data_IF_222135900562
#
_entry.id   IF_222135900562
#
_cell.length_a   1.000
_cell.length_b   1.000
_cell.length_c   1.000
_cell.angle_alpha   90.00
_cell.angle_beta   90.00
_cell.angle_gamma   90.00
#
_symmetry.space_group_name_H-M   'P 1'
#
loop_
_entity.id
_entity.type
_entity.pdbx_description
1 polymer ?
#
# COMPACT_ATOMS: atom_id res chain seq x y z
N UNK A 1 17.89 35.34 31.06
CA UNK A 1 17.70 35.18 29.50
C UNK A 1 17.66 34.11 28.68
N UNK A 2 16.94 32.81 29.57
CA UNK A 2 17.05 31.53 29.28
C UNK A 2 16.52 31.90 27.32
N UNK A 3 18.05 31.03 26.56
CA UNK A 3 17.96 30.61 25.13
C UNK A 3 16.79 29.33 24.98
N UNK A 4 15.89 29.41 25.37
CA UNK A 4 15.03 28.32 25.32
C UNK A 4 14.40 27.91 23.69
N UNK A 5 14.76 26.67 23.06
CA UNK A 5 14.08 25.92 22.52
C UNK A 5 13.82 26.89 21.44
N UNK A 6 14.31 27.42 20.80
CA UNK A 6 13.79 27.45 18.95
C UNK A 6 13.98 26.42 18.33
N UNK A 7 13.50 25.56 18.28
CA UNK A 7 13.13 24.27 17.66
C UNK A 7 12.36 25.05 15.88
N UNK A 8 13.65 24.78 15.11
CA UNK A 8 12.84 25.49 13.55
C UNK A 8 11.99 24.53 12.83
N UNK A 9 11.22 24.74 12.78
CA UNK A 9 9.42 23.89 12.56
C UNK A 9 9.80 23.06 11.18
N UNK A 10 10.83 23.71 10.15
CA UNK A 10 11.11 22.69 9.33
C UNK A 10 11.89 21.06 9.84
N UNK A 11 12.97 21.19 10.63
CA UNK A 11 13.97 20.46 11.54
C UNK A 11 12.34 19.10 12.24
N UNK A 12 11.41 19.80 12.82
CA UNK A 12 9.82 18.80 13.18
C UNK A 12 9.18 18.21 12.25
N UNK A 13 9.12 19.19 11.27
CA UNK A 13 7.93 18.66 10.24
C UNK A 13 9.21 17.44 9.20
N UNK A 14 10.33 17.65 9.33
CA UNK A 14 11.18 16.76 8.14
C UNK A 14 11.11 15.39 8.98
N UNK A 15 11.48 15.44 10.45
CA UNK A 15 11.29 14.27 11.33
C UNK A 15 10.07 13.82 11.07
N UNK A 16 8.87 14.27 11.92
CA UNK A 16 7.69 13.85 11.62
C UNK A 16 7.52 12.78 9.84
N UNK A 17 7.74 13.77 9.42
CA UNK A 17 7.30 13.08 7.81
C UNK A 17 7.34 12.42 7.18
N UNK A 18 9.17 11.76 7.86
CA UNK A 18 9.89 10.60 7.42
C UNK A 18 9.46 9.82 8.12
N UNK A 19 8.90 9.84 9.88
CA UNK A 19 8.07 8.56 10.84
C UNK A 19 7.04 8.39 9.76
N UNK A 20 6.09 9.53 9.40
CA UNK A 20 5.09 8.89 8.92
C UNK A 20 5.13 8.36 7.69
N UNK A 21 5.44 8.67 6.75
CA UNK A 21 6.21 8.21 5.46
C UNK A 21 7.06 6.69 5.85
N UNK A 22 7.81 6.71 6.60
CA UNK A 22 8.43 5.48 6.80
C UNK A 22 7.03 4.48 7.81
N UNK A 23 6.59 4.80 8.73
CA UNK A 23 5.73 3.92 8.77
C UNK A 23 3.94 3.25 8.20
N UNK A 24 3.42 4.61 7.69
CA UNK A 24 2.34 4.52 7.10
C UNK A 24 2.39 4.00 5.69
N UNK A 25 3.77 3.94 4.94
CA UNK A 25 4.03 3.92 3.55
C UNK A 25 4.85 2.50 3.35
N UNK A 26 5.77 2.73 4.53
CA UNK A 26 6.87 1.64 4.39
C UNK A 26 7.02 0.44 5.16
N UNK A 27 5.94 0.89 6.77
CA UNK A 27 5.99 -0.14 7.69
C UNK A 27 7.16 -0.18 8.53
N UNK A 28 8.18 0.77 8.58
CA UNK A 28 9.23 1.07 9.07
C UNK A 28 9.06 1.77 10.39
N UNK A 29 9.96 1.54 11.61
CA UNK A 29 10.07 2.43 12.70
C UNK A 29 11.29 2.61 12.66
N UNK A 30 11.80 3.91 12.84
CA UNK A 30 12.93 4.00 12.83
C UNK A 30 13.91 4.83 13.37
N UNK A 31 14.50 4.39 14.17
CA UNK A 31 15.20 4.06 15.76
C UNK A 31 16.54 4.83 15.61
N UNK A 32 16.45 5.88 14.90
CA UNK A 32 17.60 7.25 15.00
C UNK A 32 18.90 6.95 14.30
N UNK A 33 19.06 5.63 13.44
CA UNK A 33 20.18 5.32 12.28
C UNK A 33 20.40 6.40 11.17
N UNK A 34 20.91 6.31 10.53
CA UNK A 34 21.14 6.47 9.24
C UNK A 34 20.23 6.56 8.31
N UNK A 35 19.92 6.78 7.59
CA UNK A 35 18.16 6.29 6.88
C UNK A 35 18.82 5.43 5.54
N UNK A 36 20.12 5.92 5.04
CA UNK A 36 20.75 5.28 4.08
C UNK A 36 21.52 3.67 4.46
N UNK A 37 21.45 3.26 6.00
CA UNK A 37 22.04 2.26 6.32
C UNK A 37 20.82 1.34 6.88
N UNK A 38 19.13 2.25 7.61
CA UNK A 38 18.27 1.38 7.68
C UNK A 38 17.49 1.16 6.29
N UNK A 39 17.78 1.85 5.29
CA UNK A 39 17.36 1.20 3.93
C UNK A 39 17.52 -0.22 3.50
N UNK A 40 19.28 0.06 3.49
CA UNK A 40 19.53 -1.09 3.22
C UNK A 40 19.43 -2.48 4.02
N UNK A 41 18.81 -2.46 5.30
CA UNK A 41 18.31 -3.48 5.95
C UNK A 41 17.25 -4.13 5.99
N UNK A 42 16.37 -2.64 5.92
CA UNK A 42 14.75 -2.87 6.21
C UNK A 42 14.38 -3.56 4.72
N UNK A 43 15.21 -3.90 3.40
CA UNK A 43 15.07 -5.17 2.47
C UNK A 43 13.96 -6.39 2.74
N UNK A 44 14.43 -6.52 3.83
CA UNK A 44 12.75 -7.47 4.41
C UNK A 44 11.77 -6.97 4.88
N UNK A 45 11.76 -5.75 5.66
CA UNK A 45 11.09 -5.35 6.73
C UNK A 45 9.77 -4.49 5.43
N UNK A 46 10.49 -3.89 4.17
CA UNK A 46 9.47 -2.99 3.67
C UNK A 46 8.61 -3.89 2.38
N UNK A 47 8.75 -5.55 2.47
CA UNK A 47 8.06 -6.32 1.81
C UNK A 47 6.67 -6.93 2.59
N UNK A 48 7.14 -6.42 4.20
CA UNK A 48 5.86 -7.04 5.19
C UNK A 48 4.82 -5.97 5.12
N UNK A 49 5.14 -4.78 4.68
CA UNK A 49 4.02 -3.35 4.80
C UNK A 49 2.92 -3.51 3.61
N UNK A 50 1.78 -3.42 4.10
CA UNK A 50 0.52 -3.70 3.50
C UNK A 50 -0.11 -2.37 2.67
N UNK A 51 0.50 -1.27 2.44
CA UNK A 51 0.62 -0.45 1.58
C UNK A 51 1.67 -0.29 0.47
N UNK A 52 2.82 -0.90 0.63
CA UNK A 52 3.87 -1.13 -0.15
C UNK A 52 3.51 -2.14 -1.28
N UNK A 53 3.09 -3.24 -0.60
CA UNK A 53 2.55 -4.71 -0.92
C UNK A 53 1.45 -4.44 -2.51
N UNK A 54 0.32 -2.81 -2.13
CA UNK A 54 -0.44 -2.83 -2.98
C UNK A 54 0.17 -1.88 -4.17
N UNK A 55 1.23 -1.11 -3.83
CA UNK A 55 2.27 -0.55 -4.38
C UNK A 55 2.96 -1.49 -5.66
N UNK A 56 3.23 -2.38 -5.54
CA UNK A 56 4.09 -3.54 -5.64
C UNK A 56 2.67 -4.86 -6.56
N UNK A 57 2.07 -4.70 -6.23
CA UNK A 57 0.43 -5.12 -6.74
C UNK A 57 0.20 -4.64 -8.13
N UNK A 58 0.74 -3.21 -8.38
CA UNK A 58 0.00 -2.54 -9.45
C UNK A 58 1.69 -2.10 -10.39
N UNK A 59 2.96 -2.33 -9.25
CA UNK A 59 4.06 -2.30 -10.25
C UNK A 59 4.37 -3.55 -11.13
N UNK A 60 3.81 -4.81 -10.16
CA UNK A 60 4.90 -6.20 -10.48
C UNK A 60 3.79 -6.70 -12.01
N UNK A 61 3.65 -6.53 -13.02
CA UNK A 61 3.61 -7.09 -14.04
C UNK A 61 5.02 -7.83 -14.11
N UNK A 62 5.38 -8.95 -15.01
CA UNK A 62 6.59 -9.10 -14.91
C UNK A 62 7.52 -9.23 -15.45
N UNK A 63 8.10 -7.48 -15.78
CA UNK A 63 8.61 -6.47 -16.35
C UNK A 63 9.61 -5.80 -15.82
N UNK A 64 9.65 -5.61 -13.94
CA UNK A 64 10.83 -4.64 -13.46
C UNK A 64 11.71 -5.60 -12.50
N UNK A 65 13.26 -5.72 -13.02
CA UNK A 65 14.45 -5.61 -12.57
C UNK A 65 14.55 -4.96 -10.91
N UNK A 66 15.12 -5.99 -9.95
CA UNK A 66 15.24 -5.44 -8.75
C UNK A 66 15.87 -4.33 -8.59
N UNK A 67 16.93 -3.57 -9.51
CA UNK A 67 17.44 -2.16 -9.16
C UNK A 67 16.35 -1.29 -9.15
N UNK A 68 15.38 -1.78 -10.37
CA UNK A 68 14.32 -0.90 -10.80
C UNK A 68 13.42 -0.06 -9.67
N UNK A 69 12.68 -1.53 -9.02
CA UNK A 69 11.79 -1.71 -8.10
C UNK A 69 12.78 -0.60 -6.41
N UNK A 70 14.09 -0.74 -6.41
CA UNK A 70 14.65 0.14 -5.30
C UNK A 70 15.08 1.65 -5.67
N UNK A 71 14.99 2.03 -7.25
CA UNK A 71 15.15 3.46 -7.73
C UNK A 71 13.82 3.82 -7.74
N UNK A 72 12.52 3.44 -8.11
CA UNK A 72 11.54 3.80 -8.27
C UNK A 72 10.73 3.45 -5.98
N UNK A 73 11.69 3.40 -5.05
CA UNK A 73 11.38 3.13 -4.03
C UNK A 73 11.92 4.48 -3.39
N UNK A 74 13.00 5.05 -3.77
CA UNK A 74 14.04 6.49 -3.87
C UNK A 74 13.09 7.30 -4.64
N UNK A 75 12.57 7.25 -5.48
CA UNK A 75 12.11 7.98 -6.04
C UNK A 75 10.62 8.90 -5.78
N UNK A 76 9.77 7.53 -4.76
CA UNK A 76 8.45 7.92 -4.13
C UNK A 76 9.48 8.61 -2.64
N UNK A 77 10.37 8.11 -2.00
CA UNK A 77 10.94 9.04 -0.83
C UNK A 77 11.46 10.14 -0.94
N UNK A 78 11.71 10.48 -2.08
CA UNK A 78 12.63 11.95 -2.65
C UNK A 78 11.64 12.70 -3.21
N UNK A 79 10.52 12.75 -3.69
CA UNK A 79 9.25 13.13 -4.23
C UNK A 79 7.95 13.40 -3.14
N UNK A 80 7.98 12.24 -2.32
CA UNK A 80 6.61 12.39 -1.30
C UNK A 80 7.68 13.62 -0.29
N UNK A 81 8.82 13.55 0.35
CA UNK A 81 8.92 14.11 1.41
C UNK A 81 9.01 15.51 1.21
N UNK A 82 9.80 16.13 0.18
CA UNK A 82 10.18 17.60 -0.17
C UNK A 82 8.72 18.40 -0.16
N UNK A 83 8.16 17.64 -0.99
CA UNK A 83 6.92 18.47 -1.65
C UNK A 83 5.54 18.71 -0.57
N UNK A 84 5.53 17.63 0.03
CA UNK A 84 4.54 17.35 1.11
C UNK A 84 5.20 18.17 2.32
N UNK A 85 6.86 18.17 3.11
CA UNK A 85 7.18 18.97 3.86
C UNK A 85 7.01 20.79 3.77
N UNK A 86 7.11 20.78 2.45
CA UNK A 86 6.81 21.90 1.81
C UNK A 86 5.41 22.41 1.99
N UNK A 87 4.75 21.69 1.51
CA UNK A 87 3.10 21.90 1.31
C UNK A 87 2.89 22.27 3.18
N UNK A 88 3.16 21.22 3.79
CA UNK A 88 2.96 21.61 5.39
C UNK A 88 3.27 22.43 6.29
N UNK A 89 4.77 22.79 5.67
CA UNK A 89 5.04 24.45 5.90
C UNK A 89 4.50 25.39 5.56
N UNK A 90 4.30 25.56 4.71
CA UNK A 90 2.89 26.85 4.26
C UNK A 90 1.32 26.57 4.63
N UNK A 91 1.32 25.55 5.02
CA UNK A 91 -0.30 24.92 5.83
C UNK A 91 -0.33 25.36 7.38
N UNK A 92 0.88 25.53 7.93
CA UNK A 92 1.35 26.43 9.57
C UNK A 92 1.81 27.99 9.08
N UNK A 93 2.32 28.03 8.30
CA UNK A 93 2.34 29.77 7.80
C UNK A 93 1.35 30.41 7.68
N UNK A 94 0.25 29.36 7.14
CA UNK A 94 -0.99 29.91 6.88
C UNK A 94 -1.84 29.84 7.95
N UNK A 95 -1.68 28.81 8.82
CA UNK A 95 -2.50 28.60 10.37
C UNK A 95 -2.28 29.86 10.95
N UNK A 96 -0.73 30.12 11.24
CA UNK A 96 -0.38 31.33 12.00
C UNK A 96 -0.83 32.97 11.48
N UNK A 97 -0.82 32.66 10.41
CA UNK A 97 -1.30 34.03 9.04
C UNK A 97 -2.74 34.50 9.35
N UNK A 98 -3.39 33.66 9.52
CA UNK A 98 -4.76 33.61 8.96
C UNK A 98 -5.34 32.70 10.95
N UNK A 99 -5.67 33.26 11.64
CA UNK A 99 -6.07 32.93 13.23
C UNK A 99 -7.93 32.32 13.01
N UNK A 100 -8.70 33.22 12.53
CA UNK A 100 -9.71 33.13 11.73
C UNK A 100 -10.14 31.43 10.51
N UNK A 101 -9.25 31.38 9.81
CA UNK A 101 -9.45 30.16 9.29
C UNK A 101 -9.16 28.92 10.28
N UNK A 102 -7.80 28.91 10.77
CA UNK A 102 -7.39 28.21 12.48
C UNK A 102 -8.36 27.51 13.19
N UNK A 103 -9.29 28.81 13.68
CA UNK A 103 -10.42 28.59 14.38
C UNK A 103 -11.15 27.95 14.18
N UNK A 104 -12.01 28.11 12.75
CA UNK A 104 -12.89 27.70 11.98
C UNK A 104 -12.91 26.23 11.64
N UNK A 105 -11.25 25.81 11.60
CA UNK A 105 -11.02 24.46 11.34
C UNK A 105 -10.77 23.41 12.52
N UNK A 106 -10.12 23.84 13.36
CA UNK A 106 -10.50 23.45 14.93
C UNK A 106 -11.63 23.25 15.03
N UNK A 107 -13.00 23.84 15.01
CA UNK A 107 -14.15 24.07 14.89
C UNK A 107 -14.82 22.66 14.49
N UNK A 108 -14.76 22.39 13.22
CA UNK A 108 -15.10 21.34 12.33
C UNK A 108 -14.67 20.21 12.49
N UNK A 109 -13.07 20.60 13.18
CA UNK A 109 -12.41 18.98 13.34
C UNK A 109 -13.12 18.64 14.70
N UNK A 110 -13.67 19.24 15.37
CA UNK A 110 -13.68 18.92 17.04
C UNK A 110 -15.07 18.53 16.93
N UNK A 111 -16.24 19.02 15.91
CA UNK A 111 -17.70 18.66 15.47
C UNK A 111 -17.53 17.27 14.70
N UNK A 112 -16.50 17.19 14.03
CA UNK A 112 -16.60 15.46 13.33
C UNK A 112 -15.75 14.65 14.74
N UNK A 113 -15.32 14.53 15.84
CA UNK A 113 -15.15 14.13 16.37
C UNK A 113 -15.89 13.73 17.75
N UNK A 114 -16.73 14.11 18.23
CA UNK A 114 -17.44 14.47 19.33
C UNK A 114 -16.32 14.96 20.24
N UNK A 115 -15.57 15.95 20.15
CA UNK A 115 -14.40 16.70 20.78
C UNK A 115 -12.94 15.78 21.22
N UNK A 116 -13.21 14.53 20.49
CA UNK A 116 -11.83 13.68 20.49
C UNK A 116 -11.61 13.87 19.16
N UNK A 117 -10.58 14.18 18.86
CA UNK A 117 -9.80 14.51 18.04
C UNK A 117 -9.26 13.11 17.08
N UNK A 118 -8.62 12.56 18.54
CA UNK A 118 -7.68 10.88 18.27
C UNK A 118 -8.85 9.85 17.75
N UNK A 119 -10.27 10.22 17.63
CA UNK A 119 -10.98 8.77 17.32
C UNK A 119 -11.50 8.96 15.74
N UNK A 120 -10.76 10.06 14.88
CA UNK A 120 -11.60 10.10 13.78
C UNK A 120 -11.32 9.03 12.50
N UNK A 121 -12.28 8.63 12.29
CA UNK A 121 -11.96 7.61 11.21
C UNK A 121 -11.72 8.62 9.86
N UNK A 122 -10.91 7.77 8.67
CA UNK A 122 -10.43 8.04 7.30
C UNK A 122 -11.94 8.90 6.23
N UNK A 123 -12.79 8.07 7.05
CA UNK A 123 -14.67 8.18 5.86
C UNK A 123 -14.84 9.99 7.08
N UNK A 124 -14.27 9.92 7.83
CA UNK A 124 -14.51 11.64 8.65
C UNK A 124 -13.80 12.70 8.15
N UNK A 125 -12.59 12.55 8.27
CA UNK A 125 -12.03 13.28 7.00
C UNK A 125 -12.42 13.49 5.72
N UNK A 126 -12.65 12.61 5.24
CA UNK A 126 -13.03 13.23 3.79
C UNK A 126 -14.79 13.72 3.68
N UNK A 127 -15.16 14.09 4.33
CA UNK A 127 -16.36 14.84 4.56
C UNK A 127 -16.21 16.70 5.33
N UNK A 128 -14.56 16.84 5.26
CA UNK A 128 -14.57 18.04 6.25
C UNK A 128 -14.46 18.79 4.63
N UNK A 129 -15.27 19.61 4.81
CA UNK A 129 -15.23 20.76 3.37
C UNK A 129 -14.55 21.62 3.34
N UNK A 130 -14.14 22.32 4.92
CA UNK A 130 -13.35 23.34 5.08
C UNK A 130 -11.72 23.18 5.13
N UNK A 131 -11.39 21.74 5.89
CA UNK A 131 -9.93 20.94 5.96
C UNK A 131 -9.70 21.00 4.11
N UNK A 132 -10.63 20.45 3.42
CA UNK A 132 -10.47 20.03 2.27
C UNK A 132 -10.05 21.44 1.23
N UNK A 133 -10.95 22.64 1.24
CA UNK A 133 -11.03 24.07 1.08
C UNK A 133 -9.43 24.51 1.17
N UNK A 134 -8.86 24.28 2.50
CA UNK A 134 -8.04 24.45 3.33
C UNK A 134 -6.64 24.43 2.67
N UNK A 135 -6.63 22.93 2.49
CA UNK A 135 -5.61 22.00 1.71
C UNK A 135 -5.23 22.73 0.23
N UNK A 136 -6.49 23.00 -0.33
CA UNK A 136 -6.43 23.23 -1.33
C UNK A 136 -5.58 25.04 -2.36
N UNK A 137 -6.71 25.92 -1.10
CA UNK A 137 -5.82 26.81 -1.09
C UNK A 137 -4.54 27.37 -0.70
N UNK A 138 -3.94 26.42 0.10
CA UNK A 138 -2.22 26.25 0.49
C UNK A 138 -1.96 25.91 -0.88
N UNK A 139 -1.90 24.68 -1.31
CA UNK A 139 -1.70 24.33 -2.76
C UNK A 139 -1.37 25.41 -3.69
N UNK A 140 -2.57 26.08 -3.94
CA UNK A 140 -2.98 26.77 -5.22
C UNK A 140 -2.30 28.66 -4.59
N UNK A 141 -2.18 28.78 -3.41
CA UNK A 141 -0.88 30.09 -2.57
C UNK A 141 0.71 29.72 -3.24
N UNK A 142 0.55 28.64 -2.35
CA UNK A 142 2.12 28.28 -2.24
C UNK A 142 2.02 26.45 -2.85
N UNK A 143 2.07 26.83 -4.16
CA UNK A 143 2.70 25.52 -4.70
C UNK A 143 4.24 25.13 -4.48
N UNK A 144 4.44 23.66 -3.98
CA UNK A 144 5.56 23.45 -3.75
C UNK A 144 6.39 22.99 -4.92
N UNK A 145 6.06 22.91 -5.97
CA UNK A 145 6.30 22.72 -7.26
C UNK A 145 6.67 24.58 -8.04
N UNK A 146 8.02 24.64 -7.93
CA UNK A 146 7.93 25.99 -8.32
C UNK A 146 7.94 26.38 -10.21
N UNK A 147 8.77 24.95 -10.63
CA UNK A 147 8.58 24.65 -12.05
C UNK A 147 8.45 23.59 -12.79
N UNK A 148 8.43 23.29 -13.80
CA UNK A 148 8.09 21.85 -14.54
C UNK A 148 8.20 22.22 -15.73
N UNK A 149 9.77 21.51 -16.53
CA UNK A 149 10.01 21.56 -17.78
C UNK A 149 9.44 20.55 -18.83
N UNK A 150 9.31 21.22 -20.37
CA UNK A 150 9.11 19.89 -21.44
C UNK A 150 9.61 20.61 -22.24
N UNK A 151 9.91 19.59 -23.06
CA UNK A 151 11.04 19.68 -24.38
C UNK A 151 10.08 19.59 -25.72
N UNK A 152 10.22 19.79 -26.57
CA UNK A 152 8.70 20.03 -27.46
C UNK A 152 9.81 18.74 -28.75
N UNK A 153 9.33 18.06 -28.78
CA UNK A 153 9.43 16.60 -29.40
C UNK A 153 9.09 16.96 -31.27
N UNK A 154 8.44 17.89 -31.34
CA UNK A 154 8.49 18.13 -32.68
C UNK A 154 8.24 20.13 -33.24
N UNK A 155 7.89 20.84 -34.15
CA UNK A 155 6.97 22.04 -33.99
C UNK A 155 6.40 22.20 -33.77
N UNK A 156 5.70 22.77 -32.35
CA UNK A 156 4.30 22.95 -32.10
C UNK A 156 4.14 24.28 -31.97
N UNK A 157 2.58 24.68 -32.39
CA UNK A 157 2.28 26.09 -32.28
C UNK A 157 1.47 26.35 -31.12
N UNK A 158 1.81 27.18 -29.77
CA UNK A 158 1.22 27.29 -28.83
C UNK A 158 0.60 28.99 -29.03
N UNK A 159 -0.65 29.01 -28.50
CA UNK A 159 -1.13 30.58 -28.83
C UNK A 159 -0.91 31.61 -29.81
N UNK A 160 -0.47 30.77 -31.02
CA UNK A 160 -0.24 31.57 -32.36
C UNK A 160 1.26 31.38 -32.59
N UNK A 161 2.29 31.15 -31.32
CA UNK A 161 3.37 31.04 -31.49
C UNK A 161 4.22 29.74 -31.48
N UNK A 162 5.16 29.78 -32.75
CA UNK A 162 5.90 28.24 -33.26
C UNK A 162 7.08 28.02 -32.25
N UNK A 163 6.59 27.17 -31.67
CA UNK A 163 8.07 26.23 -30.91
C UNK A 163 8.51 25.58 -31.32
N UNK A 164 9.65 25.82 -31.95
CA UNK A 164 10.61 24.31 -32.75
C UNK A 164 11.08 23.48 -31.72
N UNK A 165 10.67 22.27 -32.50
CA UNK A 165 11.55 20.92 -31.87
C UNK A 165 13.29 20.99 -31.06
N UNK A 166 13.40 20.51 -30.17
CA UNK A 166 14.60 20.81 -29.40
C UNK A 166 14.29 21.51 -28.21
N UNK A 167 13.36 22.58 -28.17
CA UNK A 167 13.20 23.77 -27.54
C UNK A 167 12.42 23.37 -25.68
N UNK A 168 12.91 23.59 -24.71
CA UNK A 168 12.49 23.83 -23.61
C UNK A 168 11.74 24.71 -23.58
N UNK A 169 10.60 24.30 -22.68
CA UNK A 169 9.32 25.17 -22.60
C UNK A 169 9.31 24.73 -20.35
N UNK A 170 9.73 25.91 -19.81
CA UNK A 170 9.55 25.82 -18.57
C UNK A 170 7.93 26.32 -18.31
N UNK A 171 7.02 25.62 -17.45
CA UNK A 171 6.22 26.06 -16.91
C UNK A 171 6.06 26.41 -15.55
N UNK A 172 5.43 27.12 -15.18
CA UNK A 172 5.53 27.67 -13.92
C UNK A 172 3.48 27.17 -12.97
N UNK A 173 3.46 26.78 -12.06
CA UNK A 173 2.10 26.42 -11.81
C UNK A 173 1.80 27.64 -10.93
N UNK A 174 2.25 28.43 -10.15
CA UNK A 174 2.10 29.68 -9.63
C UNK A 174 1.35 30.70 -10.54
N UNK A 175 1.75 30.55 -12.41
CA UNK A 175 1.19 31.36 -12.90
C UNK A 175 -0.13 31.46 -13.45
N UNK A 176 -0.95 30.23 -13.68
CA UNK A 176 -2.53 29.93 -14.09
C UNK A 176 -2.89 30.01 -11.97
N UNK A 177 -2.35 29.83 -10.99
CA UNK A 177 -2.73 29.97 -9.57
C UNK A 177 -2.96 30.97 -9.34
N UNK A 178 -2.10 32.16 -9.86
CA UNK A 178 -2.80 33.57 -9.36
C UNK A 178 -3.10 34.37 -10.40
N UNK A 179 -3.28 33.89 -11.11
CA UNK A 179 -4.11 34.90 -12.34
C UNK A 179 -5.52 34.95 -12.38
N UNK A 180 -5.55 36.46 -12.28
CA UNK A 180 -6.77 36.89 -11.90
C UNK A 180 -7.83 36.64 -12.93
N UNK A 181 -7.78 36.41 -14.11
CA UNK A 181 -8.67 36.13 -15.29
C UNK A 181 -9.35 34.74 -15.17
N UNK A 182 -8.70 34.02 -14.18
CA UNK A 182 -8.89 32.79 -13.94
C UNK A 182 -9.65 32.91 -12.59
N UNK A 183 -8.68 33.14 -11.41
CA UNK A 183 -9.32 32.83 -10.14
C UNK A 183 -10.14 33.92 -9.68
N UNK A 184 -10.48 35.42 -10.54
CA UNK A 184 -11.30 36.21 -10.11
C UNK A 184 -10.63 38.02 -9.54
N UNK A 185 -11.21 38.31 -8.91
CA UNK A 185 -10.31 39.34 -8.11
C UNK A 185 -9.67 39.08 -6.86
N UNK A 186 -8.78 39.68 -6.54
CA UNK A 186 -7.67 39.15 -5.62
C UNK A 186 -7.10 37.53 -5.17
N UNK A 187 -6.38 37.57 -6.22
CA UNK A 187 -5.84 35.65 -6.34
C UNK A 187 -4.73 35.56 -5.66
N UNK A 188 -4.28 36.87 -4.88
CA UNK A 188 -3.14 36.52 -4.06
C UNK A 188 -3.52 36.67 -2.60
N UNK A 189 -4.55 37.06 -2.29
CA UNK A 189 -5.66 36.75 -1.08
C UNK A 189 -5.48 35.49 -0.62
N UNK A 190 -5.05 34.87 0.16
CA UNK A 190 -5.09 33.46 1.15
C UNK A 190 -6.96 33.28 1.48
N UNK A 191 -7.97 32.57 0.95
CA UNK A 191 -9.11 32.22 1.13
C UNK A 191 -9.82 30.77 0.73
N UNK A 192 -10.07 29.97 1.64
CA UNK A 192 -10.53 29.04 1.70
C UNK A 192 -11.90 29.13 1.45
N UNK A 193 -12.87 30.24 1.70
CA UNK A 193 -13.81 29.87 1.34
C UNK A 193 -14.38 30.14 -0.50
N UNK A 194 -12.94 30.76 -1.18
CA UNK A 194 -13.20 30.88 -2.50
C UNK A 194 -13.62 29.59 -2.97
N UNK A 195 -13.22 28.36 -2.56
CA UNK A 195 -13.58 26.79 -3.60
C UNK A 195 -15.27 26.78 -3.22
N UNK A 196 -16.19 27.14 -2.66
CA UNK A 196 -17.56 27.56 -2.64
C UNK A 196 -18.46 28.28 -3.61
N UNK A 197 -17.46 29.01 -4.00
CA UNK A 197 -18.16 30.02 -4.97
C UNK A 197 -17.05 30.40 -6.46
N UNK A 198 -16.31 29.28 -6.87
CA UNK A 198 -15.72 28.97 -7.89
C UNK A 198 -16.56 30.20 -9.37
N UNK A 199 -15.46 31.01 -9.66
CA UNK A 199 -15.46 31.51 -10.94
C UNK A 199 -15.70 30.17 -12.13
N UNK A 200 -16.54 30.39 -13.73
CA UNK A 200 -16.30 29.16 -14.43
C UNK A 200 -14.89 28.98 -14.91
N UNK A 201 -14.10 29.94 -14.98
CA UNK A 201 -12.76 30.29 -15.55
C UNK A 201 -11.92 29.13 -14.69
N UNK A 202 -12.18 29.09 -13.33
CA UNK A 202 -11.75 28.98 -12.32
C UNK A 202 -11.60 26.96 -11.74
N UNK A 203 -12.85 26.55 -12.85
CA UNK A 203 -13.11 25.41 -12.64
C UNK A 203 -12.70 24.36 -13.91
N UNK A 204 -11.65 24.60 -14.29
CA UNK A 204 -11.23 24.17 -15.84
C UNK A 204 -9.36 23.24 -14.76
N UNK A 205 -9.73 21.80 -15.64
CA UNK A 205 -8.78 21.14 -14.70
C UNK A 205 -7.37 21.42 -15.34
N UNK A 206 -7.43 22.82 -15.87
CA UNK A 206 -5.68 22.81 -16.21
C UNK A 206 -5.13 24.16 -15.27
N UNK A 207 -6.25 25.06 -14.59
CA UNK A 207 -6.30 26.13 -13.82
C UNK A 207 -5.47 25.78 -12.64
N UNK A 208 -5.60 24.21 -11.71
CA UNK A 208 -5.20 24.71 -10.73
C UNK A 208 -4.01 23.29 -11.28
N UNK A 209 -2.42 23.78 -10.37
CA UNK A 209 -1.37 22.79 -11.48
C UNK A 209 -0.35 22.24 -9.88
N UNK A 210 -0.78 22.19 -9.06
CA UNK A 210 -0.54 21.44 -7.36
C UNK A 210 -0.07 20.35 -7.87
N UNK A 211 -0.57 19.58 -8.64
CA UNK A 211 -0.29 17.91 -8.54
C UNK A 211 0.23 18.21 -10.76
N UNK A 212 -0.05 18.94 -11.17
CA UNK A 212 0.28 19.23 -12.69
C UNK A 212 -0.97 18.21 -13.25
N UNK A 213 -0.70 18.15 -14.64
CA UNK A 213 -2.35 17.99 -15.79
C UNK A 213 -1.31 16.93 -16.38
N UNK A 214 -1.83 16.13 -17.05
CA UNK A 214 -1.35 14.75 -17.92
C UNK A 214 -0.37 14.14 -18.08
N UNK A 215 0.19 13.11 -18.70
CA UNK A 215 0.75 11.40 -18.74
C UNK A 215 1.73 12.11 -17.37
N UNK A 216 2.14 12.89 -17.16
CA UNK A 216 3.20 13.34 -16.12
C UNK A 216 2.96 13.93 -14.87
N UNK A 217 1.28 14.09 -14.50
CA UNK A 217 0.92 14.60 -13.71
C UNK A 217 1.43 13.40 -12.39
N UNK A 218 1.18 14.31 -10.88
CA UNK A 218 1.80 13.82 -9.76
C UNK A 218 1.44 12.46 -9.86
N UNK A 219 1.61 11.06 -8.92
CA UNK A 219 1.14 9.97 -8.66
C UNK A 219 0.09 9.82 -7.78
N UNK A 220 0.45 10.82 -6.66
CA UNK A 220 0.21 10.73 -5.35
C UNK A 220 -1.28 11.90 -5.71
N UNK A 221 -2.05 11.97 -6.52
CA UNK A 221 -3.16 12.41 -6.80
C UNK A 221 -4.33 11.36 -5.85
N UNK A 222 -5.23 11.63 -5.07
CA UNK A 222 -5.86 10.68 -4.64
C UNK A 222 -7.66 11.10 -5.40
N UNK A 223 -7.50 11.49 -7.05
CA UNK A 223 -8.29 11.69 -7.60
C UNK A 223 -8.59 10.65 -7.89
N UNK A 224 -9.73 9.70 -8.23
CA UNK A 224 -9.76 8.88 -9.38
C UNK A 224 -10.29 9.79 -10.54
N UNK A 225 -8.76 8.81 -11.15
CA UNK A 225 -8.82 9.55 -12.72
C UNK A 225 -10.12 8.94 -13.51
N UNK A 226 -10.57 10.80 -13.23
CA UNK A 226 -12.26 11.40 -14.28
C UNK A 226 -11.77 10.87 -15.48
N UNK A 227 -12.58 9.72 -16.46
CA UNK A 227 -12.04 9.20 -18.05
C UNK A 227 -11.62 10.60 -18.45
N UNK A 228 -10.53 10.94 -18.88
CA UNK A 228 -10.36 12.46 -19.80
C UNK A 228 -11.58 11.73 -20.90
N UNK A 229 -12.25 13.02 -21.75
CA UNK A 229 -12.28 13.15 -23.08
C UNK A 229 -10.98 13.22 -23.75
N UNK A 230 -11.23 11.95 -24.72
CA UNK A 230 -10.38 11.83 -25.87
C UNK A 230 -10.35 13.00 -26.64
N UNK A 231 -9.88 14.05 -26.89
CA UNK A 231 -9.76 14.85 -28.05
C UNK A 231 -9.65 14.22 -29.05
N UNK A 232 -10.25 13.29 -29.65
CA UNK A 232 -10.59 12.61 -30.55
C UNK A 232 -10.15 13.41 -32.19
N UNK A 233 -8.91 13.45 -32.67
CA UNK A 233 -8.25 14.33 -33.56
C UNK A 233 -9.15 13.95 -34.98
N UNK A 234 -9.81 12.57 -35.44
CA UNK A 234 -10.35 12.21 -36.38
C UNK A 234 -11.92 12.22 -36.13
N UNK A 235 -12.70 12.06 -37.36
CA UNK A 235 -14.25 11.76 -37.62
C UNK A 235 -14.18 10.66 -38.24
N UNK A 236 -14.45 9.90 -37.72
CA UNK A 236 -15.41 8.75 -38.71
C UNK A 236 -15.58 7.32 -37.61
N UNK A 237 -16.70 6.82 -37.35
CA UNK A 237 -17.42 5.47 -37.14
C UNK A 237 -17.50 4.93 -35.81
N UNK A 238 -19.14 5.78 -35.63
CA UNK A 238 -19.89 4.79 -34.35
C UNK A 238 -19.71 3.19 -34.60
N UNK A 239 -19.51 2.84 -33.00
CA UNK A 239 -19.59 1.38 -32.68
C UNK A 239 -19.80 1.21 -31.50
N UNK A 240 -20.83 0.64 -31.09
CA UNK A 240 -21.96 0.30 -29.76
C UNK A 240 -21.04 -0.22 -28.39
N UNK A 241 -21.16 0.82 -27.36
CA UNK A 241 -20.62 0.23 -25.83
C UNK A 241 -21.20 -1.11 -26.06
N UNK A 242 -20.18 -2.10 -25.37
CA UNK A 242 -20.28 -3.25 -24.49
C UNK A 242 -19.57 -2.92 -22.95
N UNK A 243 -20.60 -3.15 -22.48
CA UNK A 243 -20.12 -2.98 -21.06
C UNK A 243 -18.65 -4.13 -20.64
N UNK A 244 -17.18 -3.80 -20.70
CA UNK A 244 -16.29 -4.87 -20.57
C UNK A 244 -16.12 -4.29 -18.76
N UNK A 245 -16.62 -5.30 -17.90
CA UNK A 245 -15.80 -5.97 -16.68
C UNK A 245 -13.92 -5.59 -16.76
N UNK A 246 -13.79 -4.74 -16.26
CA UNK A 246 -11.70 -5.06 -16.52
C UNK A 246 -11.78 -6.67 -16.23
N UNK A 247 -11.08 -7.11 -16.78
CA UNK A 247 -10.56 -8.49 -16.24
C UNK A 247 -9.87 -8.32 -14.83
N UNK A 248 -10.19 -9.37 -13.72
CA UNK A 248 -9.18 -9.58 -12.68
C UNK A 248 -7.78 -9.73 -13.69
N UNK A 249 -6.54 -8.99 -12.89
CA UNK A 249 -5.17 -9.49 -12.54
C UNK A 249 -4.92 -10.90 -12.83
N UNK A 250 -4.24 -11.65 -13.81
CA UNK A 250 -3.84 -12.93 -13.62
C UNK A 250 -3.97 -13.84 -12.43
N UNK A 251 -2.86 -12.73 -11.77
CA UNK A 251 -2.89 -13.53 -10.33
C UNK A 251 -3.93 -13.21 -9.14
N UNK A 252 -5.07 -12.32 -9.43
CA UNK A 252 -6.36 -12.31 -9.01
C UNK A 252 -7.31 -13.65 -9.20
N UNK A 253 -7.54 -13.65 -10.44
CA UNK A 253 -8.28 -14.75 -11.15
C UNK A 253 -8.09 -16.47 -10.28
N UNK A 254 -9.70 -16.46 -10.34
CA UNK A 254 -9.31 -18.05 -9.38
C UNK A 254 -9.62 -19.15 -10.61
N UNK A 255 -9.41 -18.82 -11.58
CA UNK A 255 -9.21 -19.58 -12.85
C UNK A 255 -7.82 -19.93 -13.02
N UNK A 256 -6.71 -18.88 -12.39
CA UNK A 256 -5.42 -19.69 -12.49
C UNK A 256 -4.51 -20.60 -11.68
N UNK A 257 -6.26 -20.91 -10.28
CA UNK A 257 -5.44 -21.92 -9.36
C UNK A 257 -6.13 -23.02 -9.40
N UNK A 258 -5.58 -24.08 -8.68
CA UNK A 258 -4.46 -24.32 -7.81
C UNK A 258 -2.98 -24.32 -8.56
N UNK A 259 -2.14 -22.97 -8.01
CA UNK A 259 -0.73 -22.92 -8.31
C UNK A 259 0.18 -23.87 -7.68
N UNK A 260 0.86 -24.75 -8.52
CA UNK A 260 1.76 -25.49 -7.44
C UNK A 260 3.05 -25.61 -7.96
N UNK A 261 4.05 -25.88 -7.49
CA UNK A 261 5.57 -26.27 -7.51
C UNK A 261 5.93 -27.64 -6.81
N UNK A 262 6.60 -28.56 -7.89
CA UNK A 262 7.11 -30.02 -7.72
C UNK A 262 8.07 -29.68 -7.57
N UNK A 263 9.38 -30.28 -6.58
CA UNK A 263 10.49 -30.25 -7.03
C UNK A 263 10.86 -31.66 -6.33
N UNK A 264 11.30 -33.09 -7.32
CA UNK A 264 11.83 -34.48 -7.75
C UNK A 264 12.57 -34.74 -6.23
N UNK A 265 13.42 -33.92 -6.35
CA UNK A 265 15.21 -33.96 -6.16
C UNK A 265 15.25 -34.14 -4.55
N UNK A 266 14.07 -33.50 -4.04
CA UNK A 266 13.92 -33.14 -2.63
C UNK A 266 12.27 -33.85 -2.14
N UNK A 267 11.39 -34.15 -2.92
CA UNK A 267 10.49 -34.65 -2.45
C UNK A 267 9.54 -32.90 -1.94
N UNK A 268 9.27 -32.22 -2.61
CA UNK A 268 8.42 -30.91 -1.78
C UNK A 268 7.43 -30.38 -3.12
N UNK A 269 6.25 -30.74 -2.21
CA UNK A 269 5.48 -30.10 -2.95
C UNK A 269 4.55 -28.57 -2.25
N UNK A 270 4.36 -27.43 -3.32
CA UNK A 270 3.89 -26.55 -2.89
C UNK A 270 2.38 -26.17 -3.82
N UNK A 271 1.52 -25.59 -2.87
CA UNK A 271 0.71 -25.53 -3.23
C UNK A 271 -0.26 -23.97 -2.91
N UNK A 272 -1.11 -23.59 -3.59
CA UNK A 272 -1.86 -22.07 -3.32
C UNK A 272 -2.90 -22.67 -4.18
N UNK A 273 -4.25 -22.65 -3.53
CA UNK A 273 -5.62 -23.00 -4.03
C UNK A 273 -6.95 -22.45 -3.61
N UNK A 274 -7.68 -21.90 -4.39
CA UNK A 274 -9.08 -21.51 -3.78
C UNK A 274 -10.16 -22.83 -3.34
N UNK A 275 -9.80 -23.91 -3.48
CA UNK A 275 -10.46 -24.93 -3.32
C UNK A 275 -9.60 -25.77 -2.13
N UNK A 276 -11.48 -26.04 -1.71
CA UNK A 276 -10.83 -26.70 0.60
C UNK A 276 -9.42 -27.78 0.33
N UNK A 277 -8.58 -27.62 1.41
CA UNK A 277 -7.27 -28.56 1.58
C UNK A 277 -7.84 -29.73 1.58
N UNK A 278 -6.66 -30.81 0.72
CA UNK A 278 -6.90 -31.91 1.30
C UNK A 278 -6.25 -32.49 1.93
N UNK A 279 -5.93 -32.87 3.36
CA UNK A 279 -5.61 -33.89 4.21
C UNK A 279 -4.92 -34.98 3.70
N UNK A 280 -5.60 -35.77 3.15
CA UNK A 280 -5.33 -37.31 2.50
C UNK A 280 -4.57 -36.96 1.35
N UNK A 281 -4.70 -36.41 0.36
CA UNK A 281 -3.67 -35.71 -0.92
C UNK A 281 -2.40 -35.28 -0.27
N UNK A 282 -2.15 -33.85 0.39
CA UNK A 282 -1.36 -33.90 1.14
C UNK A 282 0.35 -35.05 1.72
N UNK A 283 -0.99 -36.05 2.90
CA UNK A 283 0.19 -36.74 3.37
C UNK A 283 0.65 -37.78 2.29
N UNK A 284 -0.59 -38.49 1.22
CA UNK A 284 -0.17 -39.09 0.27
C UNK A 284 1.18 -39.15 -0.86
N UNK A 285 1.57 -37.56 -1.27
CA UNK A 285 2.41 -37.04 -1.67
C UNK A 285 3.80 -37.14 -0.80
N UNK A 286 3.96 -37.19 0.35
CA UNK A 286 4.89 -37.04 0.91
C UNK A 286 5.87 -38.33 1.28
N UNK A 287 4.57 -39.64 0.95
CA UNK A 287 4.89 -40.92 1.25
C UNK A 287 6.14 -41.08 0.75
N UNK A 288 7.30 -41.87 1.69
CA UNK A 288 8.69 -42.31 1.57
C UNK A 288 8.98 -43.96 2.37
N UNK A 289 9.52 -45.03 1.40
CA UNK A 289 9.69 -45.68 2.29
C UNK A 289 10.68 -45.76 2.88
N UNK A 290 11.56 -44.83 2.86
CA UNK A 290 12.46 -44.68 4.23
C UNK A 290 11.89 -43.88 5.17
N UNK A 291 10.61 -43.10 5.13
CA UNK A 291 10.23 -42.90 6.73
C UNK A 291 9.64 -43.51 7.69
N UNK A 292 10.22 -43.09 8.83
CA UNK A 292 9.68 -43.84 10.20
C UNK A 292 8.53 -42.94 10.32
N UNK A 293 7.78 -41.99 10.25
CA UNK A 293 6.86 -41.34 10.65
C UNK A 293 6.60 -40.15 9.49
N UNK A 294 4.95 -40.19 9.47
CA UNK A 294 4.33 -38.71 8.75
C UNK A 294 3.18 -38.07 9.39
N UNK A 295 3.88 -36.99 9.42
CA UNK A 295 2.70 -36.02 10.27
C UNK A 295 1.92 -34.78 9.57
N UNK A 296 0.72 -34.59 10.00
CA UNK A 296 0.15 -33.68 9.19
C UNK A 296 0.06 -32.65 9.94
N UNK A 297 -0.04 -31.20 10.37
CA UNK A 297 -0.23 -30.01 10.49
C UNK A 297 -1.20 -29.03 9.94
N UNK A 298 -2.45 -29.10 10.38
CA UNK A 298 -3.71 -28.17 10.06
C UNK A 298 -3.76 -27.06 10.39
N UNK A 299 -3.69 -25.80 9.94
CA UNK A 299 -4.20 -24.46 10.44
C UNK A 299 -5.91 -24.62 10.51
N UNK A 300 -6.60 -24.17 11.05
CA UNK A 300 -8.15 -24.31 11.41
C UNK A 300 -8.48 -22.75 11.31
N UNK A 301 -9.61 -22.28 11.15
CA UNK A 301 -10.00 -20.45 11.58
C UNK A 301 -10.88 -21.02 12.97
N UNK A 302 -10.35 -20.12 13.62
CA UNK A 302 -11.18 -20.57 15.65
C UNK A 302 -12.36 -19.16 15.00
N UNK A 303 -13.22 -19.55 15.89
CA UNK A 303 -14.32 -18.68 16.52
C UNK A 303 -14.62 -17.37 16.64
N UNK A 304 -13.63 -16.81 17.56
CA UNK A 304 -13.49 -15.84 18.24
C UNK A 304 -11.67 -15.48 17.92
N UNK A 305 -11.69 -13.64 17.34
CA UNK A 305 -10.11 -13.15 17.46
C UNK A 305 -10.66 -12.03 18.85
N UNK A 306 -9.88 -12.08 19.98
CA UNK A 306 -9.63 -10.38 20.38
C UNK A 306 -11.40 -10.24 21.37
N UNK A 307 -11.73 -11.78 21.77
CA UNK A 307 -13.17 -11.68 22.39
C UNK A 307 -14.24 -10.95 21.38
N UNK A 308 -13.91 -10.82 20.25
CA UNK A 308 -15.26 -10.59 19.13
C UNK A 308 -15.46 -12.07 18.57
N UNK A 309 -16.38 -12.46 18.12
CA UNK A 309 -16.97 -13.36 17.32
C UNK A 309 -16.57 -13.01 15.75
N UNK A 310 -15.93 -13.81 15.21
CA UNK A 310 -15.05 -13.92 13.83
C UNK A 310 -16.32 -14.76 13.34
N UNK A 311 -16.92 -14.09 12.20
CA UNK A 311 -17.23 -14.48 10.78
C UNK A 311 -16.84 -15.48 10.16
N UNK A 312 -15.69 -14.48 9.33
CA UNK A 312 -15.31 -15.43 8.22
C UNK A 312 -13.67 -15.06 7.97
N UNK A 313 -12.76 -15.60 7.87
CA UNK A 313 -11.34 -15.05 7.40
C UNK A 313 -11.14 -15.07 5.50
N UNK A 314 -10.90 -13.93 4.95
CA UNK A 314 -10.81 -14.19 4.04
C UNK A 314 -8.84 -14.04 3.68
N UNK A 315 -8.16 -15.13 2.83
CA UNK A 315 -7.09 -15.20 2.36
C UNK A 315 -6.74 -14.40 0.81
N UNK A 316 -5.51 -13.80 0.86
CA UNK A 316 -5.22 -13.26 -0.25
C UNK A 316 -3.29 -13.81 -0.58
N UNK A 317 -3.24 -13.88 -1.69
CA UNK A 317 -1.55 -13.65 -1.64
C UNK A 317 -1.23 -13.42 -3.26
N UNK A 318 0.12 -13.04 -3.15
CA UNK A 318 0.83 -12.43 -4.60
C UNK A 318 1.70 -13.71 -4.78
N UNK A 319 1.29 -14.74 -5.33
CA UNK A 319 1.27 -16.85 -5.31
C UNK A 319 2.62 -16.63 -6.43
N UNK A 320 3.52 -15.81 -7.02
CA UNK A 320 4.62 -16.33 -7.39
C UNK A 320 5.95 -15.66 -6.60
N UNK A 321 5.65 -15.02 -5.48
CA UNK A 321 6.85 -14.53 -4.72
C UNK A 321 6.35 -15.69 -3.35
N UNK A 322 4.82 -16.19 -2.73
CA UNK A 322 4.46 -16.92 -1.99
C UNK A 322 5.30 -18.34 -1.62
N UNK A 323 5.09 -18.45 -3.00
CA UNK A 323 5.69 -20.18 -3.85
C UNK A 323 6.93 -19.79 -3.76
N UNK A 324 7.83 -19.00 -4.18
CA UNK A 324 9.74 -18.42 -3.41
C UNK A 324 9.90 -18.43 -2.48
N UNK A 325 8.80 -18.42 -1.39
CA UNK A 325 9.16 -18.39 0.08
C UNK A 325 9.14 -19.58 0.67
N UNK A 326 7.75 -20.22 0.27
CA UNK A 326 7.49 -21.11 0.45
C UNK A 326 8.53 -22.30 0.37
N UNK A 327 8.81 -22.61 -0.87
CA UNK A 327 9.95 -23.07 -1.52
C UNK A 327 11.64 -23.06 -0.55
N UNK A 328 11.94 -21.55 -0.26
CA UNK A 328 12.93 -21.75 0.67
C UNK A 328 12.86 -22.40 1.93
N UNK A 329 11.35 -22.23 2.76
CA UNK A 329 11.38 -22.87 3.82
C UNK A 329 11.11 -23.93 3.54
N UNK A 330 10.57 -24.21 2.38
CA UNK A 330 10.39 -26.11 2.59
C UNK A 330 12.03 -26.89 2.56
N UNK A 331 12.82 -26.13 1.39
CA UNK A 331 14.18 -26.94 1.28
C UNK A 331 15.26 -26.79 2.58
N UNK A 332 14.37 -25.43 3.44
CA UNK A 332 15.59 -24.76 4.66
C UNK A 332 15.22 -26.72 5.68
N UNK A 333 13.96 -26.72 5.65
CA UNK A 333 13.20 -27.71 6.75
C UNK A 333 13.75 -29.27 6.08
N UNK A 334 13.79 -29.42 5.02
CA UNK A 334 14.47 -30.35 4.34
C UNK A 334 15.67 -30.93 5.00
N UNK A 335 16.65 -29.49 4.44
CA UNK A 335 17.96 -30.22 4.96
C UNK A 335 17.96 -30.32 6.26
N UNK A 336 17.58 -28.88 7.08
CA UNK A 336 17.57 -28.96 8.50
C UNK A 336 17.08 -30.60 9.18
N UNK A 337 15.94 -30.92 9.09
CA UNK A 337 15.71 -32.13 9.72
C UNK A 337 15.65 -33.25 9.12
N UNK A 338 16.39 -33.09 8.02
CA UNK A 338 16.68 -34.67 6.83
C UNK A 338 15.63 -35.21 6.13
N UNK A 339 14.32 -34.42 6.09
CA UNK A 339 13.32 -34.87 5.96
C UNK A 339 13.31 -35.33 4.27
N UNK A 340 12.19 -36.86 4.30
CA UNK A 340 11.86 -37.74 3.20
C UNK A 340 11.13 -36.91 2.29
N UNK A 341 10.13 -35.63 2.60
CA UNK A 341 9.02 -34.88 1.95
C UNK A 341 8.46 -34.10 2.68
N UNK A 342 8.05 -33.55 2.10
CA UNK A 342 7.26 -31.85 2.98
C UNK A 342 6.46 -31.22 1.79
N UNK A 343 5.10 -31.21 2.26
CA UNK A 343 4.14 -30.52 1.26
C UNK A 343 3.45 -30.04 2.11
N UNK A 344 3.18 -28.35 1.25
CA UNK A 344 2.79 -26.91 2.22
C UNK A 344 1.53 -26.82 1.61
N UNK A 345 0.36 -26.43 1.75
CA UNK A 345 -0.57 -25.79 1.04
C UNK A 345 -1.39 -24.83 1.86
N UNK A 346 -1.77 -23.62 0.94
CA UNK A 346 -2.04 -22.87 1.52
C UNK A 346 -3.48 -22.61 0.60
N UNK A 347 -4.66 -22.48 1.65
CA UNK A 347 -6.23 -21.74 1.23
C UNK A 347 -6.25 -20.60 0.73
N UNK A 348 -6.57 -19.95 -0.17
CA UNK A 348 -6.96 -18.84 -0.49
C UNK A 348 -8.44 -18.25 -0.86
N UNK A 349 -8.77 -17.36 -0.72
CA UNK A 349 -10.29 -17.07 -0.65
C UNK A 349 -10.68 -16.68 0.63
N UNK A 350 -12.06 -17.24 0.78
CA UNK A 350 -12.99 -17.13 2.24
C UNK A 350 -12.39 -18.63 2.99
N UNK A 351 -12.19 -18.62 4.27
CA UNK A 351 -12.38 -19.82 4.68
C UNK A 351 -13.13 -19.82 6.16
N UNK A 352 -13.81 -20.38 6.59
CA UNK A 352 -15.34 -19.97 7.39
C UNK A 352 -14.49 -20.90 8.29
N UNK A 353 -14.94 -20.37 9.60
CA UNK A 353 -14.85 -20.84 11.14
C UNK A 353 -14.60 -22.40 10.90
N UNK A 354 -13.88 -23.32 11.97
CA UNK A 354 -13.52 -24.65 11.60
C UNK A 354 -13.39 -25.18 10.20
N UNK A 355 -12.79 -24.43 8.91
CA UNK A 355 -12.41 -24.71 7.94
C UNK A 355 -10.39 -24.55 7.98
N UNK A 356 -9.81 -25.38 7.25
CA UNK A 356 -8.22 -25.50 6.95
C UNK A 356 -8.06 -24.12 6.17
N UNK A 357 -7.15 -23.32 6.67
CA UNK A 357 -5.98 -22.38 5.65
C UNK A 357 -4.44 -22.75 5.23
N UNK A 358 -4.27 -23.41 6.21
CA UNK A 358 -2.91 -24.39 5.82
C UNK A 358 -3.00 -25.72 6.27
N UNK A 359 -2.36 -26.33 4.90
CA UNK A 359 -1.87 -27.83 5.47
C UNK A 359 -0.15 -28.05 5.15
N UNK A 360 0.28 -28.52 6.31
CA UNK A 360 1.40 -28.92 6.01
C UNK A 360 1.74 -30.31 6.45
N UNK A 361 2.15 -31.14 5.39
CA UNK A 361 2.38 -32.75 5.71
C UNK A 361 3.88 -32.59 5.82
N UNK A 362 4.90 -33.88 6.59
CA UNK A 362 5.67 -33.76 6.28
C UNK A 362 6.46 -34.95 6.74
N UNK A 363 7.42 -35.91 5.84
CA UNK A 363 7.81 -37.23 6.16
C UNK A 363 9.39 -37.59 6.55
N UNK A 364 9.69 -38.43 7.85
CA UNK A 364 11.14 -38.63 8.13
C UNK A 364 11.24 -39.97 8.97
N UNK A 365 12.33 -39.83 8.53
CA UNK A 365 12.60 -41.08 9.14
C UNK A 365 12.72 -41.49 10.71
N UNK A 366 12.43 -40.44 11.72
CA UNK A 366 11.93 -40.17 12.55
C UNK A 366 11.29 -39.50 13.03
N UNK A 367 10.34 -39.88 14.55
CA UNK A 367 8.94 -39.35 15.04
C UNK A 367 9.63 -37.65 15.39
N UNK A 368 10.79 -37.47 16.07
CA UNK A 368 11.11 -36.67 16.89
C UNK A 368 11.25 -35.13 15.68
N UNK A 369 11.81 -35.54 14.85
CA UNK A 369 12.37 -34.19 13.67
C UNK A 369 11.30 -34.21 12.77
N UNK A 370 10.35 -35.09 12.33
CA UNK A 370 8.79 -34.60 11.68
C UNK A 370 7.77 -33.86 12.80
N UNK A 371 7.80 -34.06 14.21
CA UNK A 371 7.11 -33.30 14.93
C UNK A 371 7.47 -32.03 14.63
N UNK A 372 8.75 -31.10 15.05
CA UNK A 372 9.48 -30.18 14.60
C UNK A 372 9.35 -29.83 13.89
N UNK A 373 10.05 -30.31 12.57
CA UNK A 373 9.50 -29.57 11.29
C UNK A 373 8.27 -29.23 10.92
N UNK A 374 7.41 -29.98 11.22
CA UNK A 374 5.92 -29.29 10.92
C UNK A 374 5.71 -28.14 11.52
N UNK A 375 6.01 -27.97 12.70
CA UNK A 375 5.91 -26.66 13.59
C UNK A 375 6.78 -25.82 12.96
N UNK A 376 7.89 -25.95 13.06
CA UNK A 376 8.69 -24.90 12.49
C UNK A 376 8.03 -24.30 11.21
N UNK A 377 7.81 -25.26 10.42
CA UNK A 377 7.36 -24.74 9.02
C UNK A 377 6.09 -23.93 8.91
N UNK A 378 5.31 -24.21 10.12
CA UNK A 378 4.17 -23.34 9.71
C UNK A 378 4.23 -22.02 10.79
N UNK A 379 5.27 -22.01 12.02
CA UNK A 379 5.51 -20.77 12.55
C UNK A 379 6.26 -19.78 11.14
N UNK A 380 7.30 -20.58 10.46
CA UNK A 380 7.74 -19.66 8.97
C UNK A 380 7.01 -19.42 8.35
N UNK A 381 6.11 -19.92 7.58
CA UNK A 381 4.59 -19.88 7.25
C UNK A 381 4.13 -18.31 7.51
N UNK A 382 3.92 -18.33 8.53
CA UNK A 382 3.16 -17.28 9.18
C UNK A 382 4.17 -16.00 9.37
N UNK A 383 5.21 -16.15 9.17
CA UNK A 383 6.02 -14.88 9.85
C UNK A 383 6.71 -14.53 8.49
N UNK A 384 6.64 -14.87 7.31
CA UNK A 384 7.62 -14.82 5.94
C UNK A 384 6.98 -14.99 4.53
N UNK A 385 5.81 -15.96 5.09
CA UNK A 385 5.35 -15.85 3.21
C UNK A 385 3.87 -15.46 3.18
N UNK A 386 4.17 -14.37 2.10
CA UNK A 386 2.87 -13.61 1.41
C UNK A 386 2.00 -13.73 0.83
N UNK A 387 1.01 -13.79 2.43
CA UNK A 387 -0.30 -14.29 2.19
C UNK A 387 -1.31 -13.61 3.52
N UNK A 388 -1.58 -12.67 3.29
CA UNK A 388 -2.87 -12.10 4.13
C UNK A 388 -4.12 -12.16 4.31
N UNK A 389 -4.63 -11.94 5.71
CA UNK A 389 -5.63 -12.08 6.35
C UNK A 389 -6.62 -10.95 6.54
N UNK A 390 -7.68 -10.90 5.89
CA UNK A 390 -9.06 -10.24 6.60
C UNK A 390 -10.04 -10.68 7.24
N UNK A 391 -9.90 -9.78 8.69
CA UNK A 391 -10.72 -10.65 9.82
C UNK A 391 -12.08 -10.11 9.76
N UNK A 392 -13.17 -10.87 9.50
CA UNK A 392 -14.62 -10.27 9.44
C UNK A 392 -15.22 -10.61 10.76
N UNK A 393 -15.61 -9.42 11.47
CA UNK A 393 -16.10 -9.55 12.83
C UNK A 393 -18.17 -9.73 12.48
N UNK A 394 -18.96 -10.38 13.73
CA UNK A 394 -20.16 -10.64 13.10
C UNK A 394 -20.63 -9.46 13.65
N UNK A 395 -21.75 -8.77 12.75
CA UNK A 395 -22.46 -7.57 12.92
C UNK A 395 -21.74 -6.26 12.91
N UNK A 396 -20.94 -6.58 11.89
CA UNK A 396 -19.70 -5.36 11.11
C UNK A 396 -20.65 -5.11 9.60
N UNK A 397 -20.30 -3.95 9.31
CA UNK A 397 -20.37 -3.93 8.27
C UNK A 397 -19.48 -4.43 6.92
N UNK A 398 -19.74 -4.49 5.48
CA UNK A 398 -18.83 -5.33 4.55
C UNK A 398 -17.50 -4.11 4.40
N UNK A 399 -18.00 -3.02 5.32
CA UNK A 399 -16.85 -2.16 5.26
C UNK A 399 -15.59 -1.93 6.88
N UNK A 400 -15.68 -2.60 7.18
CA UNK A 400 -15.49 -2.67 8.66
C UNK A 400 -14.42 -4.06 9.29
N UNK A 401 -14.03 -5.09 8.40
CA UNK A 401 -13.06 -5.65 8.26
C UNK A 401 -11.67 -5.06 8.23
N UNK A 402 -11.14 -5.83 9.07
CA UNK A 402 -9.28 -5.40 9.44
C UNK A 402 -8.36 -6.60 8.51
N UNK A 403 -7.44 -5.59 7.69
CA UNK A 403 -6.48 -6.69 6.92
C UNK A 403 -5.35 -6.71 7.74
N UNK A 404 -4.78 -8.11 8.24
CA UNK A 404 -3.60 -7.96 9.14
C UNK A 404 -2.38 -8.95 8.36
N UNK A 405 -1.29 -8.64 8.87
CA UNK A 405 -0.17 -10.19 8.45
C UNK A 405 -0.82 -11.08 9.03
N UNK A 406 -0.33 -12.26 8.09
CA UNK A 406 -0.36 -13.97 9.16
C UNK A 406 -0.11 -14.13 9.98
N UNK A 407 0.41 -13.16 10.96
CA UNK A 407 1.55 -13.79 12.24
C UNK A 407 0.17 -14.45 13.47
N UNK A 408 1.38 -14.62 14.64
CA UNK A 408 0.44 -15.21 15.65
C UNK A 408 0.28 -14.60 16.62
N UNK A 409 -1.19 -14.64 17.06
CA UNK A 409 -1.70 -13.95 17.99
C UNK A 409 -2.10 -15.50 19.25
N UNK A 410 -2.20 -14.82 20.59
CA UNK A 410 -2.75 -16.01 21.30
C UNK A 410 -4.22 -16.42 21.47
N UNK A 411 -4.90 -17.08 22.74
CA UNK A 411 -5.99 -17.34 22.62
C UNK A 411 -6.86 -16.01 22.39
N UNK A 412 -6.43 -14.98 23.10
CA UNK A 412 -6.67 -13.76 23.50
C UNK A 412 -6.91 -12.22 22.55
N UNK A 413 -5.98 -12.77 21.38
CA UNK A 413 -5.69 -11.72 20.67
C UNK A 413 -4.35 -10.89 20.63
N UNK A 414 -3.27 -11.63 21.39
CA UNK A 414 -2.45 -10.76 21.56
C UNK A 414 -1.41 -11.04 21.13
N UNK A 415 -0.31 -10.22 20.47
CA UNK A 415 1.01 -10.77 19.87
C UNK A 415 2.01 -11.29 20.61
N UNK A 416 2.32 -12.63 20.18
CA UNK A 416 3.22 -13.09 20.80
C UNK A 416 4.84 -12.65 20.12
N UNK A 417 5.17 -11.89 20.93
CA UNK A 417 6.19 -11.38 20.16
C UNK A 417 7.75 -12.37 19.74
N UNK A 418 8.33 -11.70 18.46
CA UNK A 418 9.24 -12.32 18.17
C UNK A 418 10.30 -13.24 19.41
N UNK A 419 10.22 -14.30 19.39
CA UNK A 419 10.84 -15.00 19.56
C UNK A 419 12.35 -14.85 19.67
N UNK A 420 13.12 -14.23 20.10
CA UNK A 420 14.30 -13.79 20.40
C UNK A 420 15.14 -15.44 20.40
N UNK A 421 15.92 -15.77 19.24
CA UNK A 421 16.51 -17.17 19.21
C UNK A 421 17.83 -16.82 20.48
N UNK A 422 17.35 -17.66 21.66
CA UNK A 422 18.04 -17.96 23.34
C UNK A 422 18.78 -18.75 22.60
N UNK A 423 20.48 -18.89 22.37
CA UNK A 423 21.33 -19.80 22.39
C UNK A 423 21.06 -20.93 21.26
#
# INVERSE_FOLDING_TARGET
MDNGNVWTVSCLISKSLLDIISQAILGLELDGHSIASELGRCYHTIFSSTTMSRVMLFLNTDEFPEDEIVDHLRTFLAAGLETVGTTMLWAFHALASHQDVQDRLRNEINAAGDGKSSELKYSDICKLELLDHFVKEVLRCYPPSTCSMREAIHNVSICGQLIPAGTHVLMFPVMPQSNSIIWGKNPEKFDPDRWKTLPTSARDGYTFQAFNTGPRACLATMQNPTPQPEVDLNPVASASASSSSNPLPAHLNPANYPQTRYFSDSNIHLELTYNPLDPTKSLAQIRSPHAGANVLFLGTTRSTFDNRPVARLTYTSYAPLALRTLEKIARGAVTKYQLCGISISHRLGEVRVAEESIAIAVAAGHRRPAWRAGEEVLEECKAAVEIWKLEEFVGAGEEEGEWRANRDTDSQGNYLGDKVAEG
#
